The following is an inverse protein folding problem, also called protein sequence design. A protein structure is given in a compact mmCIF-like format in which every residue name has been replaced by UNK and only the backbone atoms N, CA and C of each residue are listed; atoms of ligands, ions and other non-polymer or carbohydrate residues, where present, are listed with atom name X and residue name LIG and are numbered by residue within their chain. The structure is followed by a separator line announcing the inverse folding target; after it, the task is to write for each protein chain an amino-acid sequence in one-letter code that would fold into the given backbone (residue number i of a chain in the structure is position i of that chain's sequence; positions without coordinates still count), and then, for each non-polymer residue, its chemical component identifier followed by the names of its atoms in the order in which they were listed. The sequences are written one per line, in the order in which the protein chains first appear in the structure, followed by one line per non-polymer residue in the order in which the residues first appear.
data_IF_590404574764
#
_entry.id   IF_590404574764
#
_cell.length_a   1.000
_cell.length_b   1.000
_cell.length_c   1.000
_cell.angle_alpha   90.00
_cell.angle_beta   90.00
_cell.angle_gamma   90.00
#
_symmetry.space_group_name_H-M   'P 1'
#
loop_
_entity.id
_entity.type
_entity.pdbx_description
1 polymer ?
#
# COMPACT_ATOMS: atom_id res chain seq x y z
N UNK A 1 10.20 4.84 -8.09
CA UNK A 1 9.18 5.37 -8.30
C UNK A 1 8.85 4.31 -9.89
N UNK A 2 9.21 3.53 -9.78
CA UNK A 2 9.25 3.17 -11.12
C UNK A 2 7.76 2.14 -11.62
N UNK A 3 7.16 1.91 -10.79
CA UNK A 3 5.69 1.69 -11.54
C UNK A 3 5.30 3.21 -11.14
N UNK A 4 4.82 3.55 -10.35
CA UNK A 4 4.09 4.99 -10.58
C UNK A 4 4.25 6.07 -12.09
N UNK A 5 5.70 6.15 -12.09
CA UNK A 5 6.08 6.21 -13.60
C UNK A 5 5.34 5.47 -14.76
N UNK A 6 5.28 3.90 -14.55
CA UNK A 6 4.75 3.53 -15.60
C UNK A 6 3.34 3.70 -15.69
N UNK A 7 2.51 3.78 -14.59
CA UNK A 7 1.05 3.84 -14.57
C UNK A 7 0.96 5.25 -15.42
N UNK A 8 1.40 6.40 -15.23
CA UNK A 8 1.80 7.59 -15.45
C UNK A 8 1.83 8.09 -16.65
N UNK A 9 3.14 7.70 -17.52
CA UNK A 9 3.60 7.41 -18.47
C UNK A 9 2.44 7.72 -20.30
N UNK A 10 1.76 8.73 -20.34
CA UNK A 10 3.08 9.82 -20.95
C UNK A 10 3.27 10.80 -20.08
N UNK A 11 2.70 11.06 -19.01
CA UNK A 11 2.46 12.62 -18.01
C UNK A 11 3.98 12.00 -17.05
N UNK A 12 4.47 13.45 -17.22
CA UNK A 12 5.47 13.23 -15.71
C UNK A 12 4.72 13.29 -14.43
N UNK A 13 4.79 12.79 -13.30
CA UNK A 13 4.55 12.76 -11.90
C UNK A 13 4.41 13.83 -11.53
N UNK A 14 4.95 14.87 -11.81
CA UNK A 14 4.60 16.03 -11.04
C UNK A 14 3.71 16.69 -12.29
N UNK A 15 3.59 16.68 -12.94
CA UNK A 15 2.54 17.45 -14.32
C UNK A 15 1.00 16.97 -13.40
N UNK A 16 1.45 15.20 -13.30
CA UNK A 16 -0.31 14.47 -12.70
C UNK A 16 -0.62 15.38 -11.34
N UNK A 17 0.50 15.23 -10.31
CA UNK A 17 0.22 15.90 -9.17
C UNK A 17 -0.23 17.23 -8.77
N UNK A 18 0.51 17.98 -10.00
CA UNK A 18 -0.20 19.59 -9.89
C UNK A 18 -1.64 19.90 -10.48
N UNK A 19 -1.75 18.93 -11.54
CA UNK A 19 -3.13 18.68 -12.20
C UNK A 19 -4.25 18.16 -12.12
N UNK A 20 -3.98 16.75 -11.81
CA UNK A 20 -4.94 15.88 -11.56
C UNK A 20 -5.67 15.18 -10.33
N UNK A 21 -4.39 15.05 -9.95
CA UNK A 21 -4.34 14.80 -8.34
C UNK A 21 -5.29 15.41 -7.12
N UNK A 22 -6.35 14.68 -6.81
CA UNK A 22 -7.48 14.77 -5.42
C UNK A 22 -8.15 16.24 -6.68
N UNK A 23 -8.01 16.56 -8.21
CA UNK A 23 -8.93 17.83 -8.50
C UNK A 23 -10.15 17.05 -9.71
N UNK A 24 -9.29 16.31 -10.08
CA UNK A 24 -9.89 15.68 -11.70
C UNK A 24 -9.35 14.56 -12.46
N UNK A 25 -10.48 13.29 -12.49
CA UNK A 25 -10.06 12.29 -13.45
C UNK A 25 -9.30 12.94 -14.88
N UNK A 26 -8.44 11.65 -15.06
CA UNK A 26 -7.82 11.65 -16.35
C UNK A 26 -7.92 10.32 -17.35
N UNK A 27 -8.34 10.19 -18.43
CA UNK A 27 -7.76 9.30 -19.27
C UNK A 27 -6.04 9.03 -19.83
N UNK A 28 -5.56 8.02 -19.39
CA UNK A 28 -4.00 8.00 -19.89
C UNK A 28 -4.04 6.81 -20.98
N UNK A 29 -3.74 7.22 -22.04
CA UNK A 29 -3.91 5.97 -23.15
C UNK A 29 -2.26 5.09 -22.72
N UNK A 30 -2.50 3.88 -23.24
CA UNK A 30 -0.97 3.15 -23.44
C UNK A 30 -0.61 3.19 -24.23
N UNK A 31 -0.79 3.86 -25.62
CA UNK A 31 -0.70 3.83 -27.49
C UNK A 31 -0.59 2.18 -27.63
N UNK A 32 -1.34 1.50 -27.29
CA UNK A 32 -1.40 0.14 -27.77
C UNK A 32 -0.46 -0.46 -26.97
N UNK A 33 0.26 -0.06 -26.28
CA UNK A 33 1.43 -1.08 -25.48
C UNK A 33 0.58 -1.72 -23.85
N UNK A 34 0.49 -3.02 -24.05
CA UNK A 34 0.05 -3.50 -22.70
C UNK A 34 0.72 -3.77 -21.53
N UNK A 35 0.61 -2.43 -21.27
CA UNK A 35 1.87 -2.36 -19.48
C UNK A 35 1.64 -3.09 -18.72
N UNK A 36 0.55 -3.64 -18.47
CA UNK A 36 0.00 -4.60 -17.32
C UNK A 36 -0.03 -6.17 -17.57
N UNK A 37 0.29 -7.06 -18.29
CA UNK A 37 -0.10 -8.43 -18.67
C UNK A 37 0.80 -8.77 -18.16
N UNK A 38 2.39 -8.18 -17.51
CA UNK A 38 2.75 -9.26 -16.38
C UNK A 38 1.95 -8.89 -14.94
N UNK A 39 1.30 -8.06 -14.38
CA UNK A 39 0.85 -8.21 -13.24
C UNK A 39 -0.36 -8.94 -13.33
N UNK A 40 -1.13 -9.32 -14.08
CA UNK A 40 -2.56 -10.05 -14.02
C UNK A 40 -3.27 -10.46 -15.21
N UNK A 41 -3.85 -11.64 -15.13
CA UNK A 41 -4.60 -12.24 -16.60
C UNK A 41 -5.76 -13.21 -16.11
N UNK A 42 -6.52 -14.09 -17.26
CA UNK A 42 -8.03 -14.34 -17.00
C UNK A 42 -7.09 -15.92 -16.29
N UNK A 43 -5.78 -16.20 -17.01
CA UNK A 43 -5.33 -17.40 -16.50
C UNK A 43 -4.78 -17.39 -14.84
N UNK A 44 -4.65 -16.39 -14.50
CA UNK A 44 -4.18 -16.17 -13.11
C UNK A 44 -5.25 -15.93 -12.22
N UNK A 45 -6.75 -15.55 -12.69
CA UNK A 45 -7.64 -15.33 -12.07
C UNK A 45 -8.17 -16.57 -12.12
N UNK A 46 -8.48 -17.19 -12.47
CA UNK A 46 -8.65 -18.96 -12.99
C UNK A 46 -7.76 -19.84 -12.10
N UNK A 47 -6.33 -19.31 -12.18
CA UNK A 47 -5.68 -20.34 -11.09
C UNK A 47 -6.23 -20.32 -9.49
N UNK A 48 -6.63 -18.61 -9.34
CA UNK A 48 -6.58 -18.24 -8.21
C UNK A 48 -8.07 -18.95 -7.67
N UNK A 49 -9.26 -19.00 -8.98
CA UNK A 49 -10.54 -19.60 -8.31
C UNK A 49 -10.72 -21.25 -8.10
N UNK A 50 -9.13 -21.67 -8.85
CA UNK A 50 -9.71 -23.04 -8.57
C UNK A 50 -8.60 -23.84 -7.67
N UNK A 51 -7.55 -23.03 -7.04
CA UNK A 51 -6.99 -23.37 -5.83
C UNK A 51 -7.12 -22.39 -4.99
N UNK A 52 -7.55 -21.52 -4.30
CA UNK A 52 -7.95 -20.80 -3.06
C UNK A 52 -9.25 -21.09 -2.93
N UNK A 53 -9.30 -20.97 -1.77
CA UNK A 53 -10.82 -20.63 -1.10
C UNK A 53 -10.84 -18.91 -0.59
N UNK A 54 -12.45 -18.56 -1.14
CA UNK A 54 -12.70 -17.33 -1.46
C UNK A 54 -14.27 -17.53 -0.88
N UNK A 55 -13.78 -16.13 0.67
CA UNK A 55 -15.24 -16.41 1.16
C UNK A 55 -15.54 -14.71 1.20
N UNK A 56 -17.06 -14.65 1.36
CA UNK A 56 -17.50 -13.08 1.75
C UNK A 56 -16.41 -12.61 2.70
N UNK A 57 -16.27 -11.29 2.66
CA UNK A 57 -16.21 -10.17 1.56
C UNK A 57 -15.26 -10.53 0.50
N UNK A 58 -14.09 -11.19 0.92
CA UNK A 58 -13.14 -11.44 0.05
C UNK A 58 -13.57 -11.65 -1.65
N UNK A 59 -14.60 -12.19 -2.02
CA UNK A 59 -15.24 -12.59 -3.23
C UNK A 59 -16.72 -12.00 -3.09
N UNK A 60 -16.83 -11.17 -3.83
CA UNK A 60 -18.26 -10.84 -4.46
C UNK A 60 -18.66 -10.37 -5.43
N UNK A 61 -20.15 -10.40 -5.72
CA UNK A 61 -20.67 -10.48 -7.42
C UNK A 61 -21.59 -9.12 -7.13
N UNK A 62 -21.64 -8.61 -7.99
CA UNK A 62 -22.61 -7.60 -8.14
C UNK A 62 -23.43 -7.41 -9.54
N UNK A 63 -24.90 -7.11 -9.17
CA UNK A 63 -25.92 -7.69 -10.71
C UNK A 63 -26.76 -6.55 -10.45
N UNK A 64 -27.26 -6.17 -11.51
CA UNK A 64 -28.14 -4.65 -11.24
C UNK A 64 -28.06 -4.16 -10.54
N UNK A 65 -26.66 -3.51 -11.08
CA UNK A 65 -26.31 -2.09 -10.00
C UNK A 65 -26.20 -2.18 -8.66
N UNK A 66 -26.18 -3.20 -8.05
CA UNK A 66 -25.74 -3.26 -6.52
C UNK A 66 -24.63 -4.42 -6.26
N UNK A 67 -24.32 -4.03 -5.09
CA UNK A 67 -23.28 -5.93 -4.46
C UNK A 67 -24.10 -6.39 -3.99
N UNK A 68 -24.57 -7.84 -4.59
CA UNK A 68 -25.01 -9.13 -3.45
C UNK A 68 -24.30 -9.52 -2.25
N UNK A 69 -25.52 -9.44 -0.87
CA UNK A 69 -25.27 -9.93 0.10
C UNK A 69 -24.59 -11.08 0.22
N UNK A 70 -24.22 -11.54 1.30
CA UNK A 70 -23.20 -12.72 1.57
C UNK A 70 -24.42 -14.12 1.25
N UNK A 71 -25.28 -13.59 1.02
CA UNK A 71 -26.70 -15.28 1.26
C UNK A 71 -26.81 -15.31 -0.49
N UNK A 72 -26.89 -13.82 -1.22
CA UNK A 72 -27.51 -14.01 -2.64
C UNK A 72 -26.01 -14.06 -3.25
N UNK A 73 -24.84 -14.24 -3.11
CA UNK A 73 -23.44 -14.47 -3.34
C UNK A 73 -23.37 -15.98 -3.41
N UNK A 74 -24.13 -16.64 -3.84
CA UNK A 74 -24.00 -17.78 -4.12
C UNK A 74 -24.25 -18.55 -5.83
N UNK A 75 -23.63 -20.07 -6.00
CA UNK A 75 -23.41 -20.04 -6.96
C UNK A 75 -22.66 -19.25 -8.38
N UNK A 76 -21.65 -18.85 -7.98
CA UNK A 76 -20.85 -17.84 -8.90
C UNK A 76 -20.99 -18.38 -10.37
N UNK A 77 -20.76 -19.40 -11.01
CA UNK A 77 -20.87 -19.18 -12.36
C UNK A 77 -22.04 -19.05 -13.02
N UNK A 78 -23.19 -19.58 -12.11
CA UNK A 78 -24.71 -19.59 -12.71
C UNK A 78 -24.90 -17.56 -12.57
N UNK A 79 -24.55 -16.62 -11.90
CA UNK A 79 -24.68 -15.55 -11.52
C UNK A 79 -24.01 -14.67 -12.46
N UNK A 80 -22.51 -15.64 -13.11
CA UNK A 80 -22.11 -14.71 -13.99
C UNK A 80 -22.26 -14.98 -15.27
N UNK A 81 -22.74 -15.87 -15.51
CA UNK A 81 -23.98 -16.10 -16.82
C UNK A 81 -25.16 -15.30 -16.96
N UNK A 82 -25.34 -14.91 -15.32
CA UNK A 82 -27.08 -13.65 -15.48
C UNK A 82 -26.24 -12.40 -15.83
N UNK A 83 -25.12 -12.07 -15.80
CA UNK A 83 -24.25 -10.86 -16.04
C UNK A 83 -23.70 -10.45 -15.06
N UNK A 84 -23.88 -11.22 -13.81
CA UNK A 84 -22.94 -10.29 -12.70
C UNK A 84 -21.36 -10.33 -12.76
N UNK A 85 -21.23 -8.94 -12.24
CA UNK A 85 -19.18 -8.50 -12.48
C UNK A 85 -18.82 -9.53 -10.54
N UNK A 86 -17.97 -9.92 -11.49
CA UNK A 86 -16.99 -10.94 -10.54
C UNK A 86 -16.03 -9.61 -9.99
N UNK A 87 -15.86 -9.68 -8.45
CA UNK A 87 -15.30 -8.76 -7.54
C UNK A 87 -14.58 -9.80 -6.86
N UNK A 88 -12.82 -9.13 -7.06
CA UNK A 88 -11.77 -10.29 -5.79
C UNK A 88 -11.27 -9.10 -5.33
N UNK A 89 -11.42 -8.78 -3.87
CA UNK A 89 -10.97 -8.05 -3.05
C UNK A 89 -9.32 -8.11 -2.57
N UNK A 90 -8.75 -7.14 -2.53
CA UNK A 90 -7.35 -7.39 -2.01
C UNK A 90 -6.32 -8.75 -2.61
N UNK A 91 -7.08 -8.78 -4.23
CA UNK A 91 -6.12 -9.88 -4.80
C UNK A 91 -4.60 -9.97 -4.94
N UNK A 92 -3.93 -8.36 -4.72
CA UNK A 92 -2.75 -8.20 -4.53
C UNK A 92 -1.70 -9.07 -3.23
N UNK A 93 -2.49 -9.81 -2.54
CA UNK A 93 -2.50 -10.32 -1.54
C UNK A 93 -1.96 -11.92 -1.71
N UNK A 94 -2.33 -12.41 -2.74
CA UNK A 94 -2.45 -13.70 -3.52
C UNK A 94 -1.72 -13.60 -4.74
N UNK A 95 -1.54 -12.83 -5.29
CA UNK A 95 -0.05 -12.61 -6.46
C UNK A 95 1.12 -12.34 -6.26
N UNK A 96 2.21 -12.60 -6.52
CA UNK A 96 3.39 -12.15 -6.30
C UNK A 96 3.88 -10.93 -6.69
N UNK A 97 3.34 -10.61 -7.93
CA UNK A 97 3.41 -9.61 -9.07
C UNK A 97 3.09 -8.41 -8.63
N UNK A 98 1.80 -8.73 -8.42
CA UNK A 98 0.40 -7.42 -7.64
C UNK A 98 1.11 -7.52 -6.51
N UNK A 99 1.62 -8.38 -5.25
CA UNK A 99 2.52 -7.78 -4.02
C UNK A 99 3.54 -6.84 -4.06
N UNK A 100 4.18 -7.27 -5.44
CA UNK A 100 5.74 -6.29 -5.45
C UNK A 100 5.51 -4.70 -6.13
N UNK A 101 4.14 -4.89 -7.05
CA UNK A 101 4.09 -3.64 -8.17
C UNK A 101 3.05 -2.58 -6.44
N UNK A 102 1.94 -3.03 -5.32
CA UNK A 102 1.27 -2.21 -4.56
C UNK A 102 2.45 -1.85 -3.82
N UNK A 103 3.43 -2.82 -3.29
CA UNK A 103 4.44 -2.35 -2.23
C UNK A 103 5.56 -1.70 -2.89
N UNK A 104 5.87 -1.28 -3.82
CA UNK A 104 6.92 -0.04 -4.46
C UNK A 104 5.73 1.17 -4.82
N UNK A 105 4.11 0.83 -5.27
CA UNK A 105 3.56 1.84 -5.20
C UNK A 105 3.14 2.87 -3.65
N UNK A 106 3.18 2.01 -2.63
CA UNK A 106 2.93 2.18 -1.21
C UNK A 106 4.55 3.10 -1.06
N UNK A 107 5.84 1.95 -1.18
CA UNK A 107 6.77 2.98 -0.65
C UNK A 107 7.05 4.24 -1.62
N UNK A 108 6.59 4.50 -2.70
CA UNK A 108 6.68 5.90 -3.66
C UNK A 108 5.49 7.27 -2.63
N UNK A 109 4.51 6.38 -2.58
CA UNK A 109 3.41 7.56 -2.21
C UNK A 109 3.45 7.67 -1.00
N UNK A 110 3.76 6.71 -0.04
CA UNK A 110 3.97 6.99 1.42
C UNK A 110 2.37 6.71 2.36
N UNK A 111 1.59 6.32 1.37
CA UNK A 111 0.43 5.54 1.86
C UNK A 111 -0.44 3.73 1.79
N UNK A 112 -1.56 4.26 2.55
CA UNK A 112 -1.61 2.36 1.89
C UNK A 112 -2.23 2.37 0.79
N UNK A 113 -1.89 1.58 0.13
CA UNK A 113 -2.42 0.77 -1.30
C UNK A 113 -2.94 -0.41 -1.40
N UNK A 114 -4.18 -0.56 -2.24
CA UNK A 114 -5.05 -2.07 -1.92
C UNK A 114 -5.27 -2.26 -3.56
N UNK A 115 -4.87 -3.42 -3.84
CA UNK A 115 -5.61 -3.69 -5.61
C UNK A 115 -6.97 -4.65 -5.21
N UNK A 116 -8.02 -4.73 -6.24
CA UNK A 116 -8.98 -4.87 -6.38
C UNK A 116 -8.46 -5.62 -7.68
N UNK A 117 -9.56 -6.79 -8.42
CA UNK A 117 -9.74 -7.14 -9.49
C UNK A 117 -11.55 -7.41 -9.96
N UNK A 118 -11.99 -6.62 -11.21
CA UNK A 118 -13.06 -7.11 -11.32
C UNK A 118 -13.28 -7.34 -13.03
N UNK A 119 -14.18 -8.56 -12.97
CA UNK A 119 -14.73 -9.35 -14.58
C UNK A 119 -15.95 -8.55 -14.29
N UNK A 120 -16.32 -8.60 -15.93
CA UNK A 120 -17.33 -7.77 -15.91
C UNK A 120 -17.69 -8.48 -17.77
N UNK A 121 -19.17 -8.48 -17.90
CA UNK A 121 -19.62 -9.21 -19.02
C UNK A 121 -20.04 -8.36 -20.18
N UNK A 122 -20.64 -8.63 -21.17
CA UNK A 122 -20.95 -7.76 -22.28
C UNK A 122 -22.72 -7.54 -21.97
N UNK A 123 -22.66 -6.16 -21.97
CA UNK A 123 -24.44 -5.60 -22.35
C UNK A 123 -24.47 -5.58 -21.13
N UNK A 124 -24.07 -6.04 -19.90
CA UNK A 124 -24.75 -5.65 -18.33
C UNK A 124 -23.76 -4.78 -17.48
N UNK A 125 -24.63 -3.84 -16.83
CA UNK A 125 -23.42 -3.03 -15.84
C UNK A 125 -23.20 -3.68 -14.38
N UNK A 126 -22.48 -3.80 -14.24
CA UNK A 126 -22.09 -4.23 -13.02
C UNK A 126 -22.66 -3.36 -11.59
N UNK A 127 -22.02 -2.05 -11.67
CA UNK A 127 -22.20 -1.36 -10.50
C UNK A 127 -23.06 0.01 -10.59
N UNK A 128 -23.57 0.21 -10.02
CA UNK A 128 -24.37 1.87 -10.23
C UNK A 128 -23.77 2.78 -10.18
N UNK A 129 -24.07 3.85 -10.61
CA UNK A 129 -23.51 5.30 -10.43
C UNK A 129 -23.04 5.45 -8.68
N UNK A 130 -21.82 5.40 -8.44
CA UNK A 130 -21.36 5.64 -7.18
C UNK A 130 -19.65 6.49 -7.28
N UNK A 131 -19.57 7.34 -5.61
CA UNK A 131 -17.85 7.16 -6.34
C UNK A 131 -17.52 6.59 -4.74
N UNK A 132 -15.95 6.34 -5.12
CA UNK A 132 -14.88 6.22 -3.57
C UNK A 132 -14.59 6.87 -2.50
N UNK A 133 -14.61 6.52 -1.68
CA UNK A 133 -13.94 7.52 -0.32
C UNK A 133 -12.14 7.72 -0.67
N UNK A 134 -11.75 6.97 -1.47
CA UNK A 134 -10.54 6.89 -1.16
C UNK A 134 -9.85 7.41 -3.05
N UNK A 135 -8.43 7.18 -3.78
CA UNK A 135 -7.86 7.71 -4.85
C UNK A 135 -7.95 6.45 -5.32
N UNK A 136 -8.43 6.51 -6.40
CA UNK A 136 -8.74 4.91 -7.51
C UNK A 136 -7.89 5.40 -8.89
N UNK A 137 -7.08 4.73 -9.11
CA UNK A 137 -6.31 4.29 -10.61
C UNK A 137 -7.17 2.62 -11.49
N UNK A 138 -7.58 2.85 -12.43
CA UNK A 138 -7.83 1.49 -12.89
C UNK A 138 -7.13 1.46 -13.76
N UNK A 139 -6.27 0.00 -14.03
CA UNK A 139 -5.73 -0.28 -15.06
C UNK A 139 -6.48 -1.63 -15.79
N UNK A 140 -6.41 -1.36 -17.05
CA UNK A 140 -7.17 -1.97 -18.27
C UNK A 140 -6.22 -3.29 -18.35
N UNK A 141 -6.62 -4.32 -17.79
CA UNK A 141 -5.68 -5.45 -18.31
C UNK A 141 -6.27 -6.58 -19.38
N UNK A 142 -7.59 -6.71 -19.48
CA UNK A 142 -8.32 -7.44 -20.80
C UNK A 142 -9.14 -6.86 -21.58
N UNK A 143 -9.95 -6.78 -22.93
CA UNK A 143 -11.24 -6.08 -23.24
C UNK A 143 -10.99 -4.90 -23.03
N UNK A 144 -12.34 -4.48 -23.32
CA UNK A 144 -13.20 -2.92 -23.08
C UNK A 144 -13.87 -2.73 -22.27
N UNK A 145 -13.56 -1.55 -21.62
CA UNK A 145 -15.08 -0.92 -20.81
C UNK A 145 -15.13 0.40 -21.05
N UNK A 146 -16.22 0.72 -21.23
CA UNK A 146 -16.52 2.18 -21.33
C UNK A 146 -16.54 2.74 -20.03
N UNK A 147 -16.40 4.16 -19.72
CA UNK A 147 -15.90 4.82 -18.28
C UNK A 147 -17.03 6.10 -18.62
N UNK A 148 -18.04 6.33 -17.21
CA UNK A 148 -18.20 7.31 -17.18
C UNK A 148 -18.00 8.21 -16.02
N UNK A 149 -17.69 9.34 -15.79
CA UNK A 149 -16.99 10.13 -14.71
C UNK A 149 -17.58 11.28 -14.67
N UNK A 150 -18.25 11.86 -13.41
CA UNK A 150 -19.22 13.03 -12.77
C UNK A 150 -18.37 13.24 -12.36
N UNK A 151 -18.99 14.79 -11.97
CA UNK A 151 -18.26 15.91 -10.27
C UNK A 151 -19.15 15.01 -9.14
N UNK A 152 -18.03 15.14 -8.59
CA UNK A 152 -18.34 15.18 -6.92
C UNK A 152 -19.31 15.95 -6.71
N UNK A 153 -20.51 15.14 -5.59
CA UNK A 153 -21.45 15.80 -4.67
C UNK A 153 -20.85 15.93 -3.43
N UNK A 154 -19.85 15.58 -2.72
CA UNK A 154 -18.86 15.70 -1.27
C UNK A 154 -17.70 16.03 -2.38
N UNK A 155 -17.17 17.16 -1.66
CA UNK A 155 -15.75 16.88 -1.88
C UNK A 155 -14.63 16.26 -0.72
N UNK A 156 -13.97 15.63 -1.32
CA UNK A 156 -13.12 14.57 -0.65
C UNK A 156 -14.04 13.58 0.84
N UNK A 157 -14.68 13.00 0.23
CA UNK A 157 -15.52 12.14 1.02
C UNK A 157 -14.96 11.01 2.10
N UNK A 158 -14.97 11.51 3.73
CA UNK A 158 -14.63 10.70 4.67
C UNK A 158 -15.22 8.80 4.50
N UNK A 159 -14.25 8.17 4.88
CA UNK A 159 -14.93 6.69 4.86
C UNK A 159 -16.59 6.19 5.09
N UNK A 160 -17.04 7.21 6.23
CA UNK A 160 -18.38 6.60 6.37
C UNK A 160 -19.24 7.63 5.49
N UNK A 161 -19.37 8.23 4.76
CA UNK A 161 -19.85 8.81 3.49
C UNK A 161 -19.59 8.66 2.69
N UNK A 162 -20.25 7.48 2.89
CA UNK A 162 -20.12 6.26 1.55
C UNK A 162 -21.25 6.66 0.36
N UNK A 163 -21.39 6.65 -0.85
CA UNK A 163 -21.92 7.21 -1.78
C UNK A 163 -23.38 6.64 -2.05
N UNK A 164 -23.74 5.50 -1.33
CA UNK A 164 -25.18 4.57 -1.04
C UNK A 164 -26.12 5.52 -0.25
N UNK A 165 -25.36 6.47 0.59
CA UNK A 165 -26.11 7.76 1.45
C UNK A 165 -26.36 8.93 0.71
N UNK A 166 -25.97 9.11 -1.03
CA UNK A 166 -26.15 10.04 -1.36
C UNK A 166 -26.91 10.20 -2.77
N UNK A 167 -27.55 10.74 -3.51
CA UNK A 167 -27.95 10.73 -4.98
C UNK A 167 -26.54 11.26 -5.92
N UNK A 168 -26.72 10.37 -6.88
CA UNK A 168 -25.88 10.91 -8.01
C UNK A 168 -25.58 12.18 -8.35
N UNK A 169 -24.86 12.90 -9.06
CA UNK A 169 -25.31 14.10 -9.60
C UNK A 169 -25.75 14.42 -10.71
N UNK A 170 -26.49 15.15 -11.25
CA UNK A 170 -27.58 15.53 -12.59
C UNK A 170 -26.28 15.83 -13.51
N UNK A 171 -26.94 15.77 -14.83
CA UNK A 171 -26.26 16.27 -15.73
C UNK A 171 -25.65 15.02 -16.68
N UNK A 172 -24.36 15.35 -17.72
CA UNK A 172 -23.64 14.80 -18.44
C UNK A 172 -22.24 14.53 -17.51
N UNK A 173 -21.18 13.56 -17.87
CA UNK A 173 -20.33 13.17 -17.06
C UNK A 173 -19.38 13.94 -18.02
N UNK A 174 -18.32 14.65 -17.12
CA UNK A 174 -17.49 15.31 -17.50
C UNK A 174 -16.25 15.12 -18.31
N UNK A 175 -15.88 13.78 -18.27
CA UNK A 175 -14.99 12.55 -18.89
C UNK A 175 -16.15 11.44 -19.41
N UNK A 176 -15.83 10.86 -20.01
CA UNK A 176 -16.04 9.52 -21.07
C UNK A 176 -15.13 9.23 -21.84
N UNK A 177 -14.89 7.87 -21.56
CA UNK A 177 -13.79 7.16 -22.44
C UNK A 177 -14.27 5.78 -22.16
N UNK A 178 -13.27 5.24 -23.24
CA UNK A 178 -12.95 3.68 -23.62
C UNK A 178 -11.73 2.93 -23.13
N UNK A 179 -12.11 2.22 -22.15
CA UNK A 179 -10.12 1.79 -21.42
C UNK A 179 -10.42 0.34 -22.69
N UNK A 180 -9.00 0.37 -23.62
CA UNK A 180 -8.05 -0.62 -23.69
C UNK A 180 -6.98 -1.70 -23.00
N UNK A 181 -6.62 -2.97 -23.33
CA UNK A 181 -5.74 -3.42 -22.27
C UNK A 181 -4.44 -1.94 -22.13
N UNK A 182 -3.99 -2.33 -21.20
CA UNK A 182 -2.94 -1.24 -20.76
C UNK A 182 -3.01 0.43 -20.47
N UNK A 183 -4.77 0.52 -21.00
CA UNK A 183 -4.78 2.06 -20.61
C UNK A 183 -4.96 2.18 -19.13
N UNK A 184 -5.19 3.62 -18.87
CA UNK A 184 -5.12 4.02 -17.05
C UNK A 184 -6.44 5.08 -17.13
N UNK A 185 -7.30 4.80 -16.41
CA UNK A 185 -8.37 5.92 -15.54
C UNK A 185 -7.91 6.01 -14.32
N UNK A 186 -7.24 7.48 -13.80
CA UNK A 186 -7.57 7.94 -12.44
C UNK A 186 -9.08 8.87 -12.50
N UNK A 187 -9.32 8.46 -11.27
CA UNK A 187 -10.66 8.83 -10.69
C UNK A 187 -10.19 9.36 -9.00
N UNK A 188 -10.34 10.75 -8.90
CA UNK A 188 -10.26 11.58 -7.68
C UNK A 188 -11.44 10.28 -6.24
N UNK A 189 -11.33 10.84 -5.32
CA UNK A 189 -12.52 10.32 -4.46
C UNK A 189 -13.57 11.25 -4.31
N UNK A 190 -14.86 10.46 -4.19
CA UNK A 190 -16.02 11.28 -4.23
C UNK A 190 -16.12 11.79 -5.35
N UNK A 191 -15.01 11.66 -6.82
CA UNK A 191 -15.84 11.63 -8.30
C UNK A 191 -16.93 11.07 -8.69
N UNK A 192 -17.85 10.53 -8.59
CA UNK A 192 -19.08 9.72 -9.27
C UNK A 192 -18.53 8.94 -10.83
N UNK A 193 -19.30 7.91 -10.53
CA UNK A 193 -18.65 7.17 -11.99
C UNK A 193 -19.57 5.72 -11.90
N UNK A 194 -19.85 5.25 -13.24
CA UNK A 194 -20.36 4.28 -13.99
C UNK A 194 -19.30 3.24 -15.11
N UNK A 195 -19.30 2.05 -15.35
CA UNK A 195 -18.93 1.23 -16.44
C UNK A 195 -19.64 0.35 -16.85
N UNK A 196 -19.48 0.37 -18.21
CA UNK A 196 -20.05 -0.45 -18.97
C UNK A 196 -18.77 -1.47 -20.32
N UNK A 197 -18.91 -2.57 -19.39
CA UNK A 197 -18.38 -3.63 -20.70
C UNK A 197 -19.21 -3.49 -22.00
N UNK A 198 -18.17 -3.30 -22.87
CA UNK A 198 -18.90 -3.54 -24.65
C UNK A 198 -18.94 -4.94 -24.94
N UNK A 199 -18.23 -5.03 -26.26
CA UNK A 199 -18.72 -6.04 -26.96
C UNK A 199 -18.20 -7.52 -26.53
N UNK A 200 -16.88 -7.45 -25.53
CA UNK A 200 -16.94 -8.53 -24.92
C UNK A 200 -16.44 -8.71 -23.36
N UNK A 201 -16.18 -10.00 -22.56
CA UNK A 201 -15.92 -9.30 -21.33
C UNK A 201 -14.29 -8.95 -20.63
N UNK A 202 -14.80 -8.27 -20.13
CA UNK A 202 -13.44 -7.19 -19.34
C UNK A 202 -12.95 -7.29 -18.26
N UNK A 203 -11.48 -7.10 -17.80
CA UNK A 203 -10.73 -7.65 -16.75
C UNK A 203 -9.77 -6.49 -16.67
N UNK A 204 -10.49 -5.99 -15.08
CA UNK A 204 -9.10 -4.72 -14.96
C UNK A 204 -8.77 -4.74 -13.28
N UNK A 205 -8.23 -4.49 -13.13
CA UNK A 205 -7.75 -3.92 -11.69
C UNK A 205 -8.01 -2.73 -10.91
N UNK A 206 -8.69 -2.61 -9.77
CA UNK A 206 -8.23 -1.42 -9.20
C UNK A 206 -7.33 -0.95 -8.19
N UNK A 207 -6.53 0.05 -8.24
CA UNK A 207 -5.96 0.35 -7.49
C UNK A 207 -5.92 1.51 -6.72
N UNK A 208 -6.55 1.12 -5.37
CA UNK A 208 -6.85 2.21 -4.33
C UNK A 208 -6.04 2.63 -3.76
N UNK A 209 -5.57 3.94 -3.73
CA UNK A 209 -5.04 5.10 -2.41
C UNK A 209 -5.83 5.01 -1.19
N UNK A 210 -5.32 4.80 0.22
CA UNK A 210 -5.92 5.51 1.24
C UNK A 210 -4.78 6.41 1.52
N UNK A 211 -4.77 7.30 1.31
CA UNK A 211 -3.81 8.73 1.85
C UNK A 211 -4.74 9.28 3.06
N UNK A 212 -4.17 9.89 3.96
CA UNK A 212 -4.22 10.35 5.43
C UNK A 212 -4.82 12.08 5.08
N UNK A 213 -5.50 12.23 6.00
CA UNK A 213 -6.13 13.33 5.85
C UNK A 213 -5.48 14.22 7.44
N UNK A 214 -5.95 15.92 7.33
CA UNK A 214 -5.58 16.63 8.29
C UNK A 214 -6.39 16.15 9.80
N UNK A 215 -7.59 14.94 9.57
CA UNK A 215 -7.43 14.65 10.72
C UNK A 215 -6.86 13.30 11.42
N UNK A 216 -5.98 12.29 10.39
CA UNK A 216 -5.90 11.47 10.81
C UNK A 216 -4.09 12.11 11.52
N UNK A 217 -3.73 13.21 11.08
CA UNK A 217 -2.81 13.93 11.79
C UNK A 217 -3.10 14.87 13.51
N UNK A 218 -4.37 15.34 13.53
CA UNK A 218 -4.91 15.82 14.36
C UNK A 218 -4.83 14.67 15.76
N UNK A 219 -5.26 13.65 15.49
CA UNK A 219 -5.38 12.04 16.22
C UNK A 219 -4.15 11.56 16.74
N UNK A 220 -3.19 11.51 16.06
CA UNK A 220 -2.05 11.66 16.28
C UNK A 220 -1.49 12.14 16.86
N UNK A 221 -1.53 13.66 16.57
CA UNK A 221 -1.23 14.55 17.73
C UNK A 221 -2.03 14.29 18.58
N UNK A 222 -3.02 14.15 19.20
CA UNK A 222 -3.76 14.24 20.33
C UNK A 222 -2.99 12.93 21.27
N UNK A 223 -2.81 12.04 20.73
CA UNK A 223 -1.65 10.89 21.12
C UNK A 223 -0.23 11.47 21.60
N UNK A 224 0.53 12.16 20.72
CA UNK A 224 1.72 12.99 21.60
C UNK A 224 0.83 14.07 22.59
N UNK A 225 0.40 14.62 22.44
CA UNK A 225 -0.33 15.40 23.65
C UNK A 225 -0.84 14.84 24.73
N UNK A 226 -1.17 13.77 25.12
CA UNK A 226 -1.46 12.50 26.33
C UNK A 226 -0.08 12.38 26.98
N UNK A 227 0.97 13.46 26.55
CA UNK A 227 2.28 12.75 27.39
C UNK A 227 2.38 14.11 28.39
N UNK A 228 2.11 15.29 27.96
CA UNK A 228 2.39 16.37 28.49
C UNK A 228 1.41 16.84 29.83
N UNK A 229 1.98 17.05 30.62
CA UNK A 229 1.00 17.12 31.75
C UNK A 229 -0.09 18.44 31.57
N UNK A 230 -0.11 19.88 31.05
CA UNK A 230 -1.25 20.53 30.91
C UNK A 230 -2.22 20.29 30.14
N UNK A 231 -1.65 18.97 29.18
CA UNK A 231 -2.89 18.63 28.52
C UNK A 231 -3.65 17.64 29.11
N UNK A 232 -3.40 16.89 30.06
CA UNK A 232 -3.54 15.97 30.90
C UNK A 232 -4.59 16.53 32.52
N UNK A 233 -4.18 17.77 32.59
CA UNK A 233 -4.87 18.38 33.69
C UNK A 233 -6.51 18.99 33.74
N UNK A 234 -7.19 18.59 34.98
CA UNK A 234 -8.76 19.49 34.72
C UNK A 234 -8.93 20.37 34.40
N UNK A 235 -9.86 20.45 33.77
CA UNK A 235 -10.34 22.12 33.00
C UNK A 235 -10.59 22.45 34.04
N UNK A 236 -10.96 23.77 34.27
CA UNK A 236 -11.41 24.39 35.33
C UNK A 236 -12.82 24.32 35.69
N UNK A 237 -13.47 24.41 36.79
CA UNK A 237 -14.95 24.12 37.32
C UNK A 237 -15.45 24.96 36.30
N UNK A 238 -16.56 24.62 36.37
CA UNK A 238 -17.83 25.12 34.90
C UNK A 238 -18.45 25.97 36.08
N UNK A 239 -18.34 26.61 36.90
CA UNK A 239 -19.19 27.44 37.35
C UNK A 239 -18.94 29.19 36.84
N UNK A 240 -17.78 29.04 36.26
CA UNK A 240 -17.14 30.35 35.23
C UNK A 240 -17.21 30.47 34.37
N UNK A 241 -17.79 30.54 32.86
CA UNK A 241 -17.46 30.19 31.74
C UNK A 241 -15.70 30.90 31.38
N UNK A 242 -15.97 32.39 31.49
CA UNK A 242 -14.48 32.48 31.69
C UNK A 242 -13.03 32.04 31.60
N UNK A 243 -13.13 31.52 32.96
CA UNK A 243 -12.12 30.53 33.26
C UNK A 243 -12.22 29.40 32.36
N UNK A 244 -13.12 29.05 31.64
CA UNK A 244 -12.76 27.72 30.81
C UNK A 244 -12.27 28.02 29.37
N UNK A 245 -12.76 29.44 28.92
CA UNK A 245 -12.19 30.13 27.80
C UNK A 245 -10.25 30.32 27.71
N UNK A 246 -10.44 31.15 29.01
CA UNK A 246 -8.72 31.35 29.52
C UNK A 246 -7.87 30.00 29.26
N UNK A 247 -8.33 28.72 30.09
CA UNK A 247 -7.59 27.79 30.06
C UNK A 247 -8.03 27.27 28.68
N UNK A 248 -8.47 27.05 27.83
CA UNK A 248 -8.62 26.90 26.24
C UNK A 248 -7.61 27.32 25.10
N UNK A 249 -7.52 28.90 25.95
CA UNK A 249 -6.85 29.64 24.60
C UNK A 249 -5.09 29.10 25.64
N UNK A 250 -4.73 29.03 26.99
CA UNK A 250 -3.89 28.73 26.85
C UNK A 250 -3.60 27.29 26.51
N UNK A 251 -4.31 26.22 26.34
CA UNK A 251 -3.57 25.32 25.53
C UNK A 251 -3.39 25.33 23.83
N UNK A 252 -4.52 26.14 23.37
CA UNK A 252 -3.74 26.35 22.09
C UNK A 252 -2.52 27.30 21.98
N UNK A 253 -2.26 28.14 23.41
CA UNK A 253 -0.72 28.62 22.91
C UNK A 253 0.06 27.60 23.20
N UNK A 254 0.01 26.63 24.08
CA UNK A 254 0.92 25.75 24.56
C UNK A 254 0.81 24.58 22.83
N UNK A 255 0.00 24.38 22.02
CA UNK A 255 0.01 23.91 21.34
C UNK A 255 0.74 24.53 19.97
N UNK A 256 0.53 25.36 19.88
CA UNK A 256 1.76 26.81 18.73
C UNK A 256 2.52 26.21 19.14
N UNK A 257 2.92 26.93 20.57
CA UNK A 257 4.40 26.48 20.93
C UNK A 257 5.37 24.83 20.96
N UNK A 258 4.46 23.84 20.96
CA UNK A 258 4.92 22.77 20.50
C UNK A 258 5.03 22.49 19.54
N UNK A 259 4.27 23.18 18.36
CA UNK A 259 4.22 22.71 16.98
C UNK A 259 5.58 23.62 16.20
N UNK A 260 5.49 24.47 16.66
CA UNK A 260 7.00 25.65 16.26
C UNK A 260 8.34 25.25 17.15
N UNK A 261 8.30 24.68 17.94
CA UNK A 261 9.85 24.09 18.63
C UNK A 261 9.93 22.64 17.69
N UNK A 262 8.84 21.84 17.34
CA UNK A 262 9.33 20.07 17.08
C UNK A 262 9.08 20.22 14.79
N UNK A 263 9.58 19.19 15.03
CA UNK A 263 9.47 18.82 13.81
C UNK A 263 8.69 17.56 12.91
N UNK A 264 7.16 18.38 13.34
CA UNK A 264 5.68 17.97 13.19
C UNK A 264 5.45 17.01 12.07
N UNK A 265 5.89 17.36 11.25
CA UNK A 265 6.03 17.14 9.64
C UNK A 265 6.97 15.83 9.59
N UNK A 266 8.41 15.57 9.81
CA UNK A 266 9.26 14.56 10.12
C UNK A 266 9.00 13.26 11.08
N UNK A 267 7.86 13.84 12.26
CA UNK A 267 7.90 12.89 13.75
C UNK A 267 6.30 12.06 13.01
N UNK A 268 5.68 13.01 12.20
CA UNK A 268 4.17 12.38 11.64
C UNK A 268 4.92 11.09 10.50
N UNK A 269 6.07 11.37 9.72
CA UNK A 269 6.09 10.94 8.70
C UNK A 269 6.73 9.56 9.30
N UNK A 270 7.66 9.36 10.48
CA UNK A 270 8.46 8.53 11.37
C UNK A 270 7.54 8.07 11.84
N UNK A 271 5.79 8.57 11.97
CA UNK A 271 5.16 7.48 12.89
C UNK A 271 3.73 7.12 11.29
N UNK A 272 3.89 7.45 10.42
CA UNK A 272 3.29 6.61 9.41
C UNK A 272 4.45 5.38 9.32
N UNK A 273 5.47 5.67 8.82
CA UNK A 273 6.15 4.67 8.66
C UNK A 273 6.70 3.61 9.61
N UNK A 274 6.42 3.62 10.88
CA UNK A 274 6.48 3.16 11.86
C UNK A 274 4.72 2.30 11.64
N UNK A 275 3.75 2.72 11.35
CA UNK A 275 2.34 1.99 10.82
C UNK A 275 2.14 1.61 9.91
N UNK A 276 3.13 1.28 9.15
CA UNK A 276 3.00 0.54 8.03
C UNK A 276 3.72 -0.68 8.02
N UNK A 277 2.61 -1.93 7.89
CA UNK A 277 2.58 -3.25 7.82
C UNK A 277 2.52 -3.78 6.66
N UNK A 278 4.22 -3.64 6.80
CA UNK A 278 4.36 -4.43 5.45
C UNK A 278 4.11 -6.09 5.50
N UNK A 279 3.87 -6.74 4.32
CA UNK A 279 3.56 -8.06 3.95
C UNK A 279 5.04 -8.77 5.01
N UNK A 280 4.30 -9.68 5.71
CA UNK A 280 5.41 -10.51 6.29
C UNK A 280 6.05 -11.68 5.27
N UNK A 281 7.43 -10.68 4.82
CA UNK A 281 8.15 -12.46 3.90
C UNK A 281 8.74 -13.44 5.27
N UNK A 282 9.04 -14.60 5.11
CA UNK A 282 9.71 -15.89 5.51
C UNK A 282 10.31 -16.19 4.81
N UNK A 283 11.01 -16.77 4.94
CA UNK A 283 12.53 -17.41 4.19
C UNK A 283 12.48 -18.64 5.58
N UNK A 284 11.70 -19.88 5.10
CA UNK A 284 12.00 -21.08 5.89
C UNK A 284 12.22 -21.83 5.10
N UNK A 285 13.56 -22.65 5.46
CA UNK A 285 13.69 -22.78 7.44
C UNK A 285 14.52 -22.07 7.95
N UNK A 286 15.11 -20.95 7.00
CA UNK A 286 16.52 -20.84 7.55
C UNK A 286 16.41 -19.14 8.53
N UNK A 287 14.93 -18.99 8.96
CA UNK A 287 14.17 -18.14 9.62
C UNK A 287 14.02 -18.76 10.93
N UNK A 288 13.79 -20.15 10.88
CA UNK A 288 13.36 -20.69 11.54
C UNK A 288 15.08 -21.58 12.53
N UNK A 289 15.84 -20.74 12.35
CA UNK A 289 17.19 -21.20 12.75
C UNK A 289 18.17 -22.19 11.70
N UNK A 290 17.49 -23.05 10.91
CA UNK A 290 17.74 -24.20 10.12
C UNK A 290 18.73 -23.62 9.19
N UNK A 291 20.31 -24.31 8.87
CA UNK A 291 20.86 -24.61 8.00
C UNK A 291 21.29 -22.79 7.15
N UNK A 292 20.90 -22.01 8.23
CA UNK A 292 21.53 -20.60 8.07
C UNK A 292 22.83 -20.74 6.58
N UNK A 293 23.65 -21.20 7.78
CA UNK A 293 25.16 -20.50 6.08
C UNK A 293 25.41 -22.21 5.55
N UNK A 294 24.37 -23.02 4.77
CA UNK A 294 24.51 -23.96 4.19
C UNK A 294 25.70 -24.00 3.20
N UNK A 295 25.57 -22.35 2.51
CA UNK A 295 27.19 -22.45 1.60
C UNK A 295 28.29 -21.45 2.67
N UNK A 296 28.68 -21.68 3.78
CA UNK A 296 29.52 -20.82 4.86
C UNK A 296 29.01 -19.12 4.02
N UNK A 297 30.41 -18.55 3.79
CA UNK A 297 30.63 -17.06 3.46
C UNK A 297 29.56 -16.93 2.00
N UNK A 298 29.22 -18.05 1.62
CA UNK A 298 28.55 -17.81 -0.15
C UNK A 298 27.37 -17.50 0.13
N UNK A 299 26.90 -17.94 1.64
CA UNK A 299 25.36 -17.99 1.81
C UNK A 299 24.84 -16.37 1.57
N UNK A 300 24.11 -16.37 0.28
CA UNK A 300 23.30 -15.03 -0.12
C UNK A 300 22.32 -14.48 0.81
N UNK A 301 22.37 -13.12 1.42
CA UNK A 301 21.46 -12.76 1.68
C UNK A 301 20.64 -11.30 1.35
N UNK A 302 19.39 -10.99 1.35
CA UNK A 302 18.83 -9.68 0.95
C UNK A 302 17.74 -8.92 1.94
N UNK A 303 17.79 -7.72 1.92
CA UNK A 303 16.86 -7.04 2.45
C UNK A 303 15.63 -6.95 1.67
N UNK A 304 14.27 -6.86 2.41
CA UNK A 304 13.03 -6.36 1.47
C UNK A 304 13.33 -5.27 0.91
N UNK A 305 12.98 -4.84 -0.69
CA UNK A 305 12.91 -4.11 -1.46
C UNK A 305 12.25 -2.79 -0.98
N UNK A 306 11.44 -2.89 -0.50
CA UNK A 306 10.19 -1.37 -0.40
C UNK A 306 10.07 -1.33 1.06
N UNK A 307 10.99 -2.02 1.67
CA UNK A 307 10.82 -1.36 3.06
C UNK A 307 11.08 -0.29 4.07
N UNK A 308 10.91 0.48 4.74
CA UNK A 308 11.15 1.66 5.14
C UNK A 308 11.69 1.52 6.66
N UNK A 309 13.43 1.76 6.44
CA UNK A 309 14.58 1.31 7.56
C UNK A 309 14.49 2.71 8.42
N UNK A 310 14.82 2.96 9.57
CA UNK A 310 15.24 4.20 10.33
C UNK A 310 16.14 3.53 11.24
N UNK A 311 17.12 4.17 10.59
CA UNK A 311 19.00 4.01 11.94
C UNK A 311 18.63 4.87 12.85
N UNK A 312 18.54 4.50 13.70
CA UNK A 312 19.34 5.33 15.15
C UNK A 312 20.20 5.50 15.68
N UNK A 313 21.33 6.27 16.40
CA UNK A 313 22.38 5.65 17.22
C UNK A 313 22.14 5.55 18.34
N UNK A 314 22.48 4.63 19.20
CA UNK A 314 22.36 4.45 20.62
C UNK A 314 22.65 5.26 21.25
N UNK A 315 22.20 5.65 22.61
CA UNK A 315 22.75 6.90 23.55
C UNK A 315 24.02 6.86 24.01
N UNK A 316 24.42 5.55 24.06
CA UNK A 316 25.95 5.12 24.42
C UNK A 316 26.93 4.77 23.32
N UNK A 317 26.65 5.82 22.12
CA UNK A 317 27.38 5.32 21.19
C UNK A 317 28.23 4.14 20.88
N UNK A 318 27.23 3.13 21.08
CA UNK A 318 27.40 1.84 20.99
C UNK A 318 27.26 1.06 19.85
N UNK A 319 26.77 1.83 19.01
CA UNK A 319 26.09 0.83 17.70
C UNK A 319 24.31 1.96 17.34
N UNK A 320 23.79 1.08 16.69
CA UNK A 320 22.70 1.28 16.22
C UNK A 320 21.35 0.63 16.38
N UNK A 321 20.13 1.25 16.27
CA UNK A 321 18.74 0.64 17.00
C UNK A 321 18.24 0.87 15.31
N UNK A 322 17.87 -0.72 14.56
CA UNK A 322 17.30 -0.30 13.36
C UNK A 322 15.48 -0.67 13.90
N UNK A 323 14.92 0.02 13.24
CA UNK A 323 13.66 -0.07 13.39
C UNK A 323 13.11 -0.20 12.31
N UNK A 324 12.08 -1.07 11.83
CA UNK A 324 11.43 -1.65 10.82
C UNK A 324 10.58 -2.64 10.70
N UNK A 325 9.59 -3.27 9.93
CA UNK A 325 8.43 -3.72 9.56
C UNK A 325 7.75 -4.10 11.64
N UNK A 326 7.64 -2.62 11.71
CA UNK A 326 7.14 -2.60 13.93
C UNK A 326 8.24 -3.70 14.44
N UNK A 327 9.57 -3.98 14.26
CA UNK A 327 10.71 -4.99 14.90
C UNK A 327 11.59 -3.23 15.21
N UNK A 328 11.87 -3.80 16.55
CA UNK A 328 13.18 -3.34 17.08
C UNK A 328 14.35 -3.91 17.26
N UNK A 329 15.53 -4.00 16.61
CA UNK A 329 17.17 -4.65 16.82
C UNK A 329 17.95 -3.54 17.03
N UNK A 330 18.76 -4.00 18.40
CA UNK A 330 19.65 -3.58 18.54
C UNK A 330 21.05 -3.78 17.98
N UNK A 331 21.83 -3.67 17.35
CA UNK A 331 23.37 -3.83 16.96
C UNK A 331 24.39 -3.32 17.66
N UNK A 332 25.46 -3.65 18.67
CA UNK A 332 26.39 -3.38 19.22
C UNK A 332 27.67 -3.52 18.37
N UNK A 333 28.90 -2.38 18.32
CA UNK A 333 30.04 -2.52 17.72
C UNK A 333 29.75 -2.84 16.81
N UNK A 334 29.39 -2.16 15.48
CA UNK A 334 28.94 -2.46 14.21
C UNK A 334 29.61 -0.82 13.56
N UNK A 335 30.07 -0.66 12.78
CA UNK A 335 30.12 0.33 12.12
C UNK A 335 28.79 0.84 10.98
N UNK A 336 28.73 2.25 10.82
CA UNK A 336 27.39 2.54 10.08
C UNK A 336 27.60 1.80 8.80
N UNK A 337 28.42 2.17 8.15
CA UNK A 337 28.90 1.73 6.57
C UNK A 337 27.94 -0.03 6.60
N UNK A 338 28.20 -0.69 7.41
CA UNK A 338 27.57 -2.31 7.31
C UNK A 338 26.29 -2.21 7.37
N UNK A 339 25.53 -1.21 8.35
CA UNK A 339 24.04 -0.95 8.22
C UNK A 339 23.70 -0.50 6.81
N UNK A 340 23.84 0.61 6.64
CA UNK A 340 23.91 1.05 5.14
C UNK A 340 24.13 0.14 3.79
N UNK A 341 25.03 -0.89 3.62
CA UNK A 341 25.18 -1.99 2.98
C UNK A 341 24.14 -2.96 2.67
N UNK A 342 23.85 -3.09 4.37
CA UNK A 342 22.68 -4.38 3.70
C UNK A 342 21.51 -4.22 3.91
N UNK A 343 21.04 -2.46 3.76
CA UNK A 343 20.00 -2.38 3.64
C UNK A 343 19.77 -1.44 2.26
N UNK A 344 20.55 -1.47 1.41
CA UNK A 344 20.67 -0.82 -0.10
C UNK A 344 19.71 -1.73 -1.10
N UNK A 345 19.24 -2.63 -0.68
CA UNK A 345 18.26 -3.56 -1.19
C UNK A 345 18.82 -4.69 -2.24
N UNK A 346 20.28 -4.73 -2.50
CA UNK A 346 20.59 -5.47 -3.11
C UNK A 346 21.26 -6.89 -2.45
N UNK A 347 21.14 -7.77 -3.16
CA UNK A 347 21.73 -9.08 -2.13
C UNK A 347 23.19 -8.97 -1.87
N UNK A 348 23.41 -9.87 -0.97
CA UNK A 348 24.63 -9.71 -0.36
C UNK A 348 25.54 -11.27 -0.01
N UNK A 349 26.06 -11.25 0.08
CA UNK A 349 27.00 -12.40 0.49
C UNK A 349 27.71 -11.93 1.76
N UNK A 350 28.11 -13.32 2.61
CA UNK A 350 28.88 -13.45 3.76
C UNK A 350 30.08 -12.72 3.40
N UNK A 351 31.19 -13.61 2.37
CA UNK A 351 31.93 -12.78 1.90
C UNK A 351 31.78 -11.18 1.78
N UNK A 352 30.87 -10.51 1.09
CA UNK A 352 30.49 -9.27 1.24
C UNK A 352 30.76 -8.62 2.76
N UNK A 353 30.18 -9.30 3.45
CA UNK A 353 30.41 -8.79 4.83
C UNK A 353 31.36 -8.29 5.03
N UNK A 354 32.20 -9.80 5.23
CA UNK A 354 33.83 -9.61 5.77
C UNK A 354 34.66 -8.67 5.34
N UNK A 355 34.16 -8.32 3.44
CA UNK A 355 35.30 -7.27 3.19
C UNK A 355 34.56 -5.39 3.62
N UNK A 356 33.32 -5.53 4.31
CA UNK A 356 32.68 -4.52 4.82
C UNK A 356 33.54 -4.66 6.43
N UNK A 357 33.06 -5.70 6.46
CA UNK A 357 34.41 -5.37 8.06
C UNK A 357 35.53 -6.44 8.11
N UNK A 358 36.59 -6.11 7.91
CA UNK A 358 37.62 -6.74 7.99
C UNK A 358 38.51 -7.30 9.20
N UNK A 359 38.19 -6.56 9.85
CA UNK A 359 38.81 -6.87 11.38
C UNK A 359 37.27 -8.00 12.29
N UNK A 360 36.40 -8.45 11.46
CA UNK A 360 35.79 -9.07 12.50
C UNK A 360 35.51 -10.53 12.09
N UNK A 361 35.63 -11.25 13.06
CA UNK A 361 35.54 -12.90 12.67
C UNK A 361 34.38 -13.54 12.13
N UNK A 362 34.33 -14.24 10.98
CA UNK A 362 33.37 -15.23 10.49
C UNK A 362 32.82 -15.81 11.57
N UNK A 363 32.83 -16.68 12.20
CA UNK A 363 32.02 -17.83 12.97
C UNK A 363 31.77 -16.96 14.23
N UNK A 364 32.70 -16.30 15.06
CA UNK A 364 32.10 -15.39 16.23
C UNK A 364 31.76 -13.83 16.19
N UNK A 365 31.78 -13.22 15.07
CA UNK A 365 30.88 -11.77 15.40
C UNK A 365 30.03 -12.04 13.92
N UNK A 366 30.29 -12.17 12.63
CA UNK A 366 29.67 -12.34 11.65
C UNK A 366 28.40 -13.05 11.55
N UNK A 367 28.44 -14.28 11.80
CA UNK A 367 28.08 -15.54 12.06
C UNK A 367 26.51 -15.21 12.71
N UNK A 368 26.37 -15.15 13.96
CA UNK A 368 25.74 -14.81 15.43
C UNK A 368 25.04 -13.02 14.57
N UNK A 369 25.58 -11.90 14.26
CA UNK A 369 24.78 -10.97 14.00
C UNK A 369 23.96 -11.42 12.70
N UNK A 370 24.10 -12.25 12.10
CA UNK A 370 23.80 -12.26 10.68
C UNK A 370 22.38 -13.59 11.06
N UNK A 371 22.87 -13.95 11.79
CA UNK A 371 21.95 -15.17 12.50
C UNK A 371 20.66 -14.34 13.15
N UNK A 372 21.08 -13.37 14.17
CA UNK A 372 19.90 -12.80 14.39
C UNK A 372 19.36 -11.65 12.92
N UNK A 373 19.57 -11.13 12.55
CA UNK A 373 19.02 -10.44 11.42
C UNK A 373 17.91 -11.20 10.80
N UNK A 374 18.38 -12.45 10.54
CA UNK A 374 17.49 -13.44 9.84
C UNK A 374 16.50 -14.09 10.57
N UNK A 375 16.69 -14.55 11.55
CA UNK A 375 15.76 -14.86 13.22
C UNK A 375 14.42 -13.93 12.90
N UNK A 376 15.24 -12.90 13.81
CA UNK A 376 14.22 -11.67 13.44
C UNK A 376 13.61 -10.80 12.38
N UNK A 377 13.66 -11.52 10.85
CA UNK A 377 13.12 -11.12 9.82
C UNK A 377 13.32 -9.97 9.29
N UNK A 378 14.83 -9.46 9.82
CA UNK A 378 15.08 -8.36 9.26
C UNK A 378 15.58 -8.21 8.13
N UNK A 379 16.53 -9.20 7.44
CA UNK A 379 16.64 -10.08 6.24
C UNK A 379 16.99 -11.19 6.16
N UNK A 380 16.82 -11.67 4.58
CA UNK A 380 16.39 -12.78 4.73
C UNK A 380 16.93 -13.73 3.67
N UNK A 381 17.67 -15.28 4.05
CA UNK A 381 18.47 -16.12 3.18
C UNK A 381 17.76 -15.79 1.39
N UNK A 382 18.62 -15.60 0.71
CA UNK A 382 18.54 -15.63 -0.88
C UNK A 382 18.43 -16.52 -1.37
N UNK A 383 17.54 -17.59 -1.42
CA UNK A 383 17.63 -18.88 -2.52
C UNK A 383 17.24 -19.14 -3.98
N UNK A 384 16.91 -17.65 -4.92
CA UNK A 384 16.78 -17.74 -6.08
C UNK A 384 17.44 -18.40 -7.15
N UNK A 385 18.67 -18.35 -7.08
CA UNK A 385 20.05 -18.99 -7.49
C UNK A 385 20.16 -20.69 -7.31
N UNK A 386 19.77 -21.18 -6.42
CA UNK A 386 19.76 -22.74 -5.90
C UNK A 386 18.74 -23.34 -6.67
N UNK A 387 17.97 -22.86 -7.23
CA UNK A 387 16.85 -23.84 -8.64
C UNK A 387 17.30 -24.06 -9.92
N UNK A 388 18.57 -23.36 -9.94
CA UNK A 388 18.86 -23.27 -11.40
C UNK A 388 19.58 -24.48 -11.23
N UNK A 389 20.22 -25.21 -10.60
CA UNK A 389 21.55 -25.87 -10.44
C UNK A 389 21.14 -27.09 -10.38
N UNK A 390 19.67 -27.09 -9.12
CA UNK A 390 19.11 -28.41 -9.43
C UNK A 390 18.00 -29.28 -10.64
N UNK A 391 18.14 -28.62 -11.39
CA UNK A 391 17.49 -29.10 -12.72
C UNK A 391 18.65 -29.62 -13.87
N UNK A 392 19.83 -30.08 -13.47
CA UNK A 392 20.38 -30.49 -14.29
C UNK A 392 21.02 -32.21 -13.69
#
# INVERSE_FOLDING_TARGET
MRSLINILNPYSVEEFFKKNWTNQAVFIPSEGYKKFDNLFSWEKLTYLLNFHEFHYPDLRLALDGKVLDESENANLMKLCQEGATLIVNKIHKLIPELTNFTSEVKYDIGYGAQVNAYCSWPGKQGFSSHYDTHEVFILQIDGKKKWHVFPDTIKYPLPEQQSASCSPPEGEPYLSCILNPGDVLYIPRGHWHYALALDEPSLHLTLGLHCKTGIDVLEWLVGELRQKEEWRRSLPLRMETASVKTHVDSLIQDLNQYLAGSNIGQEYISYLDGLAKPMAQYSLPYQAGFNLFLHGTETRFKSPKFQRVKILELSDGSGYKIITLGKEVSIKGVERSLIENVFTGEPFTGSDVMNWLPEYDWETDIVPLLSRLVVEGIIFVDTSIHHKQRNK
#
